data_IF_127449420044
#
_entry.id   IF_127449420044
#
_cell.length_a   1.000
_cell.length_b   1.000
_cell.length_c   1.000
_cell.angle_alpha   90.00
_cell.angle_beta   90.00
_cell.angle_gamma   90.00
#
_symmetry.space_group_name_H-M   'P 1'
#
loop_
_entity.id
_entity.type
_entity.pdbx_description
1 polymer ?
#
# COMPACT_ATOMS: atom_id res chain seq x y z
N UNK A 1 9.53 -19.68 14.70
CA UNK A 1 8.56 -19.27 14.59
C UNK A 1 7.64 -20.16 13.90
N UNK A 2 6.52 -19.55 14.62
CA UNK A 2 5.08 -20.36 14.08
C UNK A 2 4.58 -19.93 12.71
N UNK A 3 4.70 -20.29 11.72
CA UNK A 3 4.04 -20.23 10.58
C UNK A 3 2.91 -19.98 10.82
N UNK A 4 2.60 -18.52 9.96
CA UNK A 4 1.14 -18.17 9.68
C UNK A 4 0.85 -18.90 8.22
N UNK A 5 -0.92 -19.42 8.21
CA UNK A 5 -1.39 -19.58 6.91
C UNK A 5 -2.78 -19.95 7.27
N UNK A 6 -3.05 -19.62 6.21
CA UNK A 6 -4.38 -19.70 5.69
C UNK A 6 -4.90 -20.59 4.46
N UNK A 7 -6.36 -20.97 4.97
CA UNK A 7 -7.00 -21.86 3.67
C UNK A 7 -8.44 -22.00 3.83
N UNK A 8 -9.18 -22.14 2.44
CA UNK A 8 -10.33 -21.92 2.02
C UNK A 8 -10.57 -23.71 2.98
N UNK A 9 -11.74 -24.00 3.51
CA UNK A 9 -11.94 -24.77 4.13
C UNK A 9 -13.66 -25.88 3.14
N UNK A 10 -13.59 -26.69 3.08
CA UNK A 10 -14.64 -27.15 2.16
C UNK A 10 -16.55 -26.98 2.70
N UNK A 11 -16.40 -26.53 4.45
CA UNK A 11 -17.91 -26.67 4.93
C UNK A 11 -17.56 -25.09 4.82
N UNK A 12 -17.09 -23.98 3.56
CA UNK A 12 -17.28 -23.08 3.42
C UNK A 12 -16.90 -21.76 4.29
N UNK A 13 -16.11 -22.45 5.41
CA UNK A 13 -15.27 -21.56 6.26
C UNK A 13 -13.89 -21.17 5.67
N UNK A 14 -13.44 -20.32 6.03
CA UNK A 14 -11.94 -19.31 5.86
C UNK A 14 -11.18 -19.69 7.14
N UNK A 15 -10.39 -20.14 6.90
CA UNK A 15 -9.35 -20.26 8.57
C UNK A 15 -7.86 -19.61 8.26
N UNK A 16 -7.87 -19.06 9.43
CA UNK A 16 -6.15 -18.74 9.69
C UNK A 16 -5.68 -19.28 11.19
N UNK A 17 -4.50 -19.48 10.78
CA UNK A 17 -3.66 -20.41 11.91
C UNK A 17 -2.75 -19.76 12.28
N UNK A 18 -2.88 -19.10 13.02
CA UNK A 18 -2.24 -17.72 13.73
C UNK A 18 -1.37 -18.02 15.32
N UNK A 19 -0.50 -17.50 15.28
CA UNK A 19 0.57 -17.57 16.98
C UNK A 19 -0.61 -17.03 17.86
N UNK A 20 -0.74 -17.58 19.31
CA UNK A 20 -1.46 -17.31 20.26
C UNK A 20 -1.96 -15.53 20.48
N UNK A 21 -0.73 -14.45 19.81
CA UNK A 21 -0.95 -13.30 20.47
C UNK A 21 -1.70 -12.40 19.30
N UNK A 22 -1.16 -13.31 17.75
CA UNK A 22 -1.49 -12.48 16.70
C UNK A 22 -3.59 -12.96 16.24
N UNK A 23 -3.64 -13.96 16.74
CA UNK A 23 -5.02 -14.41 16.89
C UNK A 23 -5.82 -13.60 18.01
N UNK A 24 -5.36 -13.21 19.03
CA UNK A 24 -5.67 -12.41 19.96
C UNK A 24 -6.24 -11.29 19.11
N UNK A 25 -5.01 -10.61 18.74
CA UNK A 25 -5.32 -9.37 17.85
C UNK A 25 -6.32 -9.22 16.65
N UNK A 26 -6.24 -10.47 15.90
CA UNK A 26 -6.77 -10.34 14.54
C UNK A 26 -8.74 -10.92 15.32
N UNK A 27 -9.28 -10.88 16.06
CA UNK A 27 -10.31 -11.11 17.01
C UNK A 27 -10.91 -9.86 17.05
N UNK A 28 -9.55 -8.88 18.60
CA UNK A 28 -10.03 -7.97 19.00
C UNK A 28 -10.19 -6.22 17.64
N UNK A 29 -9.52 -7.06 16.82
CA UNK A 29 -9.49 -6.21 15.94
C UNK A 29 -11.10 -6.36 14.88
N UNK A 30 -11.54 -7.59 14.91
CA UNK A 30 -12.47 -7.40 13.89
C UNK A 30 -14.23 -7.47 15.16
N UNK A 31 -13.92 -8.11 16.26
CA UNK A 31 -14.73 -6.94 17.22
C UNK A 31 -14.76 -5.49 17.14
N UNK A 32 -13.63 -4.95 17.01
CA UNK A 32 -13.65 -3.27 16.70
C UNK A 32 -14.21 -3.05 15.56
N UNK A 33 -14.12 -3.30 14.43
CA UNK A 33 -14.98 -2.91 13.44
C UNK A 33 -16.38 -3.73 12.53
N UNK A 34 -16.29 -4.79 13.37
CA UNK A 34 -17.91 -5.11 12.67
C UNK A 34 -19.13 -4.99 12.60
N UNK A 35 -19.49 -3.85 13.55
CA UNK A 35 -20.58 -2.92 13.86
C UNK A 35 -20.32 -1.97 12.93
N UNK A 36 -19.11 -1.66 12.22
CA UNK A 36 -18.94 -0.31 11.07
C UNK A 36 -18.41 -0.42 10.18
N UNK A 37 -18.06 -1.45 9.43
CA UNK A 37 -17.62 -2.12 8.18
C UNK A 37 -18.30 -3.20 7.78
N UNK A 38 -18.20 -3.32 6.11
CA UNK A 38 -18.92 -4.99 6.18
C UNK A 38 -17.81 -5.87 5.91
N UNK A 39 -17.50 -6.87 6.82
CA UNK A 39 -16.51 -8.09 7.23
C UNK A 39 -17.51 -9.25 7.28
N UNK A 40 -16.30 -10.17 7.05
CA UNK A 40 -16.80 -11.82 7.46
C UNK A 40 -17.51 -11.87 8.44
N UNK A 41 -18.15 -12.87 8.91
CA UNK A 41 -18.71 -13.46 10.17
C UNK A 41 -17.86 -14.24 10.80
N UNK A 42 -17.69 -14.24 12.38
CA UNK A 42 -16.42 -14.88 12.63
C UNK A 42 -17.44 -15.70 13.56
N UNK A 43 -16.88 -17.14 12.95
CA UNK A 43 -17.44 -18.39 13.21
C UNK A 43 -17.06 -18.60 14.83
N UNK A 44 -15.45 -18.39 15.18
CA UNK A 44 -14.89 -18.59 16.41
C UNK A 44 -13.38 -19.00 16.78
N UNK A 45 -12.80 -19.35 17.67
CA UNK A 45 -11.31 -19.53 17.40
C UNK A 45 -11.15 -21.08 18.56
N UNK A 46 -10.27 -21.58 17.56
CA UNK A 46 -9.92 -23.03 18.28
C UNK A 46 -8.82 -23.16 18.15
N UNK A 47 -8.20 -23.71 19.57
CA UNK A 47 -6.97 -24.31 19.40
C UNK A 47 -6.43 -25.35 18.39
N UNK A 48 -5.22 -24.92 18.19
CA UNK A 48 -4.38 -26.10 16.75
C UNK A 48 -3.40 -26.05 17.44
N UNK A 49 -2.40 -27.35 16.81
CA UNK A 49 -1.19 -27.86 16.97
C UNK A 49 -0.09 -26.66 17.52
N UNK A 50 -0.50 -26.30 16.43
CA UNK A 50 0.75 -24.86 16.17
C UNK A 50 -0.04 -23.65 16.12
N UNK A 51 -0.84 -23.32 17.17
CA UNK A 51 -1.16 -21.60 17.63
C UNK A 51 -2.92 -22.07 17.79
N UNK A 52 -3.63 -21.23 17.37
CA UNK A 52 -4.57 -20.76 17.00
C UNK A 52 -5.20 -20.48 15.53
N UNK A 53 -6.45 -21.37 15.48
CA UNK A 53 -7.83 -21.17 14.40
C UNK A 53 -8.39 -20.12 14.38
N UNK A 54 -8.79 -18.96 13.64
CA UNK A 54 -9.56 -18.27 13.43
C UNK A 54 -10.52 -18.56 12.28
N UNK A 55 -11.78 -18.75 12.72
CA UNK A 55 -12.51 -19.04 11.45
C UNK A 55 -13.40 -18.15 11.13
N UNK A 56 -13.68 -17.89 9.83
CA UNK A 56 -14.41 -17.22 9.48
C UNK A 56 -15.32 -17.51 8.37
N UNK A 57 -16.59 -17.09 8.18
CA UNK A 57 -17.33 -16.64 6.59
C UNK A 57 -16.46 -16.85 5.66
N UNK A 58 -16.32 -18.34 4.67
CA UNK A 58 -15.80 -18.23 3.40
C UNK A 58 -16.63 -16.86 2.54
N UNK A 59 -16.24 -15.29 2.33
CA UNK A 59 -17.43 -14.46 1.71
C UNK A 59 -17.07 -15.32 0.27
N UNK A 60 -16.28 -15.48 -0.33
CA UNK A 60 -16.01 -16.21 -2.00
C UNK A 60 -16.68 -17.57 -2.28
N UNK A 61 -16.54 -18.31 -1.10
CA UNK A 61 -17.52 -20.08 -1.28
C UNK A 61 -19.08 -19.65 -1.24
N UNK A 62 -19.24 -18.70 -0.47
CA UNK A 62 -20.82 -18.27 -0.23
C UNK A 62 -21.36 -17.25 -1.71
N UNK A 63 -20.39 -16.93 -2.16
CA UNK A 63 -20.63 -16.23 -3.59
C UNK A 63 -20.55 -14.33 -3.11
N UNK A 64 -21.02 -14.24 -1.34
CA UNK A 64 -20.95 -12.95 -1.47
C UNK A 64 -20.20 -12.14 -2.04
N UNK A 65 -18.92 -12.78 -2.19
CA UNK A 65 -17.60 -11.36 -3.03
C UNK A 65 -17.11 -12.88 -4.22
N UNK A 66 -17.02 -11.84 -5.36
CA UNK A 66 -16.28 -12.19 -6.33
C UNK A 66 -14.45 -12.78 -6.73
N UNK A 67 -13.98 -11.77 -5.93
CA UNK A 67 -12.54 -11.73 -5.94
C UNK A 67 -11.99 -10.71 -4.98
N UNK A 68 -10.78 -10.13 -5.23
CA UNK A 68 -9.93 -8.85 -4.36
C UNK A 68 -10.01 -7.43 -5.46
N UNK A 69 -9.83 -6.42 -4.59
CA UNK A 69 -9.81 -5.45 -5.34
C UNK A 69 -8.77 -5.71 -6.59
N UNK A 70 -7.46 -6.27 -6.19
CA UNK A 70 -6.33 -6.86 -6.48
C UNK A 70 -6.38 -7.61 -8.02
N UNK A 71 -7.87 -8.19 -7.88
CA UNK A 71 -8.11 -9.23 -8.85
C UNK A 71 -8.67 -8.07 -9.85
N UNK A 72 -9.68 -7.27 -9.35
CA UNK A 72 -10.58 -6.52 -10.14
C UNK A 72 -9.92 -5.32 -10.84
N UNK A 73 -8.51 -5.00 -9.80
CA UNK A 73 -7.74 -4.05 -11.03
C UNK A 73 -7.02 -4.60 -12.06
N UNK A 74 -6.34 -5.99 -11.69
CA UNK A 74 -5.83 -6.76 -12.50
C UNK A 74 -6.32 -7.15 -13.38
N UNK A 75 -8.56 -7.36 -13.71
CA UNK A 75 -8.83 -7.80 -14.55
C UNK A 75 -8.93 -6.39 -15.73
N UNK A 76 -9.37 -5.14 -15.05
CA UNK A 76 -9.27 -4.12 -16.03
C UNK A 76 -8.49 -3.62 -16.47
N UNK A 77 -7.01 -4.08 -15.99
CA UNK A 77 -5.78 -3.80 -16.61
C UNK A 77 -5.89 -4.67 -17.77
N UNK A 78 -6.39 -5.55 -18.02
CA UNK A 78 -6.57 -6.50 -19.43
C UNK A 78 -7.39 -6.17 -20.21
N UNK A 79 -8.76 -5.53 -19.27
CA UNK A 79 -9.80 -5.29 -19.99
C UNK A 79 -10.46 -3.57 -19.33
N UNK A 80 -10.20 -2.80 -20.09
CA UNK A 80 -10.47 -1.65 -20.29
C UNK A 80 -11.97 -1.23 -19.58
N UNK A 81 -13.13 -1.52 -19.90
CA UNK A 81 -14.18 -1.41 -19.65
C UNK A 81 -14.33 -1.67 -18.09
N UNK A 82 -13.36 -2.68 -17.64
CA UNK A 82 -13.45 -2.35 -16.17
C UNK A 82 -13.12 -1.84 -15.27
N UNK A 83 -12.55 -0.54 -15.43
CA UNK A 83 -11.87 0.50 -14.77
C UNK A 83 -13.00 1.58 -14.11
N UNK A 84 -13.78 1.28 -14.73
CA UNK A 84 -14.83 2.30 -14.02
C UNK A 84 -15.49 1.89 -12.37
N UNK A 85 -15.85 0.22 -12.46
CA UNK A 85 -16.24 -0.33 -11.52
C UNK A 85 -14.81 -0.40 -10.60
N UNK A 86 -13.84 -0.42 -10.91
CA UNK A 86 -12.37 -0.45 -9.92
C UNK A 86 -12.44 1.07 -9.23
N UNK A 87 -12.88 2.37 -9.88
CA UNK A 87 -13.15 3.55 -9.37
C UNK A 87 -14.02 3.20 -8.30
N UNK A 88 -15.48 3.06 -9.31
CA UNK A 88 -16.55 2.70 -7.90
C UNK A 88 -16.12 2.21 -6.26
N UNK A 89 -15.31 1.19 -6.82
CA UNK A 89 -14.93 0.38 -5.45
C UNK A 89 -13.96 1.09 -4.59
N UNK A 90 -13.47 1.81 -5.04
CA UNK A 90 -12.57 2.85 -4.32
C UNK A 90 -12.81 3.60 -3.40
N UNK A 91 -14.13 4.09 -4.75
CA UNK A 91 -14.75 4.99 -3.89
C UNK A 91 -15.58 4.92 -2.47
N UNK A 92 -16.19 3.47 -2.83
CA UNK A 92 -16.94 2.95 -1.42
C UNK A 92 -15.69 2.68 -0.51
N UNK A 93 -15.13 2.41 -0.46
CA UNK A 93 -14.19 2.00 0.53
C UNK A 93 -13.36 3.86 1.04
N UNK A 94 -13.26 4.59 0.13
CA UNK A 94 -13.04 5.78 0.51
C UNK A 94 -15.05 6.09 1.60
N UNK A 95 -16.01 5.89 1.01
CA UNK A 95 -17.09 6.19 1.84
C UNK A 95 -16.97 5.26 3.28
N UNK A 96 -16.34 4.48 3.45
CA UNK A 96 -16.40 3.42 4.88
C UNK A 96 -15.37 4.25 5.74
N UNK A 97 -14.62 4.63 5.32
CA UNK A 97 -13.60 5.69 5.98
C UNK A 97 -13.91 7.06 6.43
N UNK A 98 -15.17 7.37 5.92
CA UNK A 98 -15.62 8.52 5.95
C UNK A 98 -16.72 7.82 7.21
N UNK A 99 -17.15 6.88 7.32
CA UNK A 99 -18.18 6.22 7.89
C UNK A 99 -17.96 6.50 9.21
N UNK A 100 -16.64 5.68 9.20
CA UNK A 100 -15.52 5.50 10.68
C UNK A 100 -15.58 6.65 11.24
N UNK A 101 -14.67 7.32 10.32
CA UNK A 101 -14.93 8.90 11.12
C UNK A 101 -15.67 9.51 11.41
N UNK A 102 -16.71 9.48 11.21
CA UNK A 102 -18.04 9.56 11.58
C UNK A 102 -18.42 9.47 12.70
N UNK A 103 -18.75 8.03 12.99
CA UNK A 103 -18.96 7.07 13.59
C UNK A 103 -17.90 7.38 15.41
N UNK A 104 -16.96 7.32 14.85
CA UNK A 104 -15.72 7.00 15.97
C UNK A 104 -14.78 8.12 15.75
N UNK A 105 -14.59 9.41 15.06
CA UNK A 105 -13.55 10.34 15.19
C UNK A 105 -13.10 10.73 16.09
N UNK A 106 -11.96 10.77 16.51
CA UNK A 106 -11.21 11.43 17.53
C UNK A 106 -9.74 12.14 17.35
N UNK A 107 -9.24 13.00 18.02
CA UNK A 107 -8.08 13.36 17.53
C UNK A 107 -6.91 12.64 18.73
N UNK A 108 -6.20 11.82 18.32
CA UNK A 108 -5.47 11.04 18.88
C UNK A 108 -3.45 11.05 18.45
N UNK A 109 -3.32 10.97 19.76
CA UNK A 109 -1.49 10.27 19.61
C UNK A 109 -1.48 9.31 18.74
N UNK A 110 -0.56 8.48 17.86
CA UNK A 110 -0.11 7.50 17.20
C UNK A 110 0.36 6.14 18.90
N UNK A 111 0.65 6.62 19.87
CA UNK A 111 0.97 5.46 21.01
C UNK A 111 -0.54 5.39 21.70
N UNK A 112 -1.86 6.01 21.14
CA UNK A 112 -2.83 5.60 21.41
C UNK A 112 -3.60 4.73 20.27
N UNK A 113 -2.96 4.39 19.61
CA UNK A 113 -3.33 3.60 17.86
C UNK A 113 -2.80 2.57 17.93
N UNK A 114 -3.44 1.57 17.48
CA UNK A 114 -2.44 0.55 16.59
C UNK A 114 -1.12 0.80 16.01
N UNK A 115 -0.15 -0.05 16.96
CA UNK A 115 1.17 0.49 17.00
C UNK A 115 2.41 0.04 16.13
N UNK A 116 1.25 -1.14 15.42
CA UNK A 116 2.59 -1.87 14.58
C UNK A 116 2.71 -1.55 13.08
N UNK A 117 1.72 -1.03 12.41
CA UNK A 117 2.14 -0.38 11.55
C UNK A 117 3.17 1.36 11.04
N UNK A 118 3.00 1.79 12.43
CA UNK A 118 4.10 3.35 12.31
C UNK A 118 4.73 3.37 13.71
N UNK A 119 4.48 3.60 14.62
CA UNK A 119 4.83 3.67 15.56
C UNK A 119 6.15 2.39 15.96
N UNK A 120 5.74 1.29 16.00
CA UNK A 120 6.28 0.58 16.78
C UNK A 120 7.70 0.47 15.44
N UNK A 121 7.59 0.98 13.85
CA UNK A 121 8.87 0.76 12.65
C UNK A 121 9.84 2.26 13.04
N UNK A 122 9.41 2.91 13.53
CA UNK A 122 10.01 4.48 14.10
C UNK A 122 10.99 4.56 15.58
N UNK A 123 10.25 3.76 16.36
CA UNK A 123 11.02 3.79 17.74
C UNK A 123 11.90 3.31 17.66
N UNK A 124 13.23 3.90 18.51
CA UNK A 124 14.57 3.23 18.48
C UNK A 124 14.60 1.60 18.68
N UNK A 125 15.48 1.02 18.15
CA UNK A 125 16.22 -0.61 17.61
C UNK A 125 14.78 -0.87 17.16
N UNK A 126 13.49 -0.31 16.68
CA UNK A 126 12.59 -0.96 15.48
C UNK A 126 12.99 -0.92 14.09
N UNK A 127 12.12 -1.58 13.14
CA UNK A 127 12.50 -1.84 11.67
C UNK A 127 12.93 -0.88 10.86
N UNK A 128 12.81 0.12 11.18
CA UNK A 128 14.04 1.02 10.28
C UNK A 128 15.10 1.33 10.87
N UNK A 129 15.58 1.36 12.17
CA UNK A 129 16.82 1.34 12.51
C UNK A 129 17.59 -0.09 12.16
N UNK A 130 17.02 -1.30 12.21
CA UNK A 130 17.56 -2.21 11.26
C UNK A 130 17.94 -2.37 10.08
N UNK A 131 17.19 -1.79 9.18
CA UNK A 131 17.37 -1.32 8.24
C UNK A 131 18.07 -0.55 7.24
N UNK A 132 18.32 1.31 8.29
CA UNK A 132 18.48 1.75 7.97
C UNK A 132 19.90 2.58 8.45
N UNK A 133 19.92 2.56 10.00
CA UNK A 133 20.76 2.92 10.66
C UNK A 133 22.15 1.91 11.00
N UNK A 134 21.70 0.73 11.25
CA UNK A 134 22.76 -0.84 11.16
C UNK A 134 23.55 -0.65 10.03
N UNK A 135 24.67 -0.91 10.30
CA UNK A 135 25.98 -1.31 9.00
C UNK A 135 26.19 -2.42 8.58
N UNK A 136 26.79 -2.93 7.68
CA UNK A 136 26.92 -2.22 6.51
C UNK A 136 25.67 -1.79 5.85
N UNK A 137 25.23 0.08 5.23
CA UNK A 137 24.25 0.36 4.29
C UNK A 137 23.98 -0.17 3.07
N UNK A 138 22.96 -0.46 2.87
CA UNK A 138 22.64 -0.91 1.44
C UNK A 138 23.31 -0.13 0.49
N UNK A 139 24.12 0.09 -0.68
CA UNK A 139 24.80 0.90 -1.14
C UNK A 139 24.25 0.09 -3.01
N UNK A 140 24.25 1.21 -4.01
CA UNK A 140 24.33 0.20 -5.35
C UNK A 140 24.94 0.93 -6.37
N UNK A 141 25.39 0.48 -7.77
CA UNK A 141 25.98 1.05 -8.73
C UNK A 141 25.10 1.65 -9.41
N UNK A 142 25.89 3.37 -9.59
CA UNK A 142 25.09 4.42 -10.08
C UNK A 142 26.18 5.68 -11.04
N UNK A 143 25.77 5.25 -11.89
CA UNK A 143 26.81 6.32 -12.78
C UNK A 143 28.05 5.75 -12.61
N UNK A 144 28.49 3.72 -13.07
CA UNK A 144 29.64 3.17 -12.61
C UNK A 144 30.45 3.87 -11.44
N UNK A 145 29.79 4.24 -10.09
CA UNK A 145 30.08 4.41 -8.83
C UNK A 145 29.35 3.61 -8.41
N UNK A 146 30.06 2.94 -7.15
CA UNK A 146 28.94 2.71 -5.75
C UNK A 146 29.12 3.45 -4.72
N UNK A 147 27.64 3.57 -4.27
CA UNK A 147 26.91 4.98 -3.74
C UNK A 147 26.30 4.14 -2.81
N UNK A 148 26.43 4.50 -1.75
CA UNK A 148 26.03 4.15 -0.67
C UNK A 148 24.37 5.25 -0.08
N UNK A 149 23.76 5.08 0.85
CA UNK A 149 23.05 5.27 1.70
C UNK A 149 23.06 6.59 2.28
N UNK A 150 23.84 6.41 2.70
CA UNK A 150 23.90 7.74 3.54
C UNK A 150 24.50 8.94 2.48
N UNK A 151 25.42 8.80 1.51
CA UNK A 151 25.50 9.56 0.01
C UNK A 151 24.82 10.14 -0.49
N UNK A 152 23.95 8.99 -1.23
CA UNK A 152 22.51 9.21 -2.07
C UNK A 152 22.08 10.51 -0.95
N UNK A 153 21.98 9.87 0.26
CA UNK A 153 20.92 11.09 1.07
C UNK A 153 21.54 12.71 1.45
N UNK A 154 22.41 12.72 1.35
CA UNK A 154 23.62 14.03 1.45
C UNK A 154 23.52 14.80 0.05
N UNK A 155 22.65 13.97 -1.14
CA UNK A 155 22.78 14.69 -1.91
C UNK A 155 21.53 15.37 -2.75
N UNK A 156 21.16 16.71 -3.17
CA UNK A 156 20.09 17.14 -3.97
C UNK A 156 19.59 16.27 -4.90
N UNK A 157 18.10 15.83 -5.06
CA UNK A 157 17.61 15.03 -5.68
C UNK A 157 16.88 16.10 -6.55
N UNK A 158 17.02 15.59 -8.09
CA UNK A 158 16.41 16.04 -8.68
C UNK A 158 15.50 14.95 -9.99
N UNK A 159 14.23 15.37 -9.73
CA UNK A 159 13.58 14.04 -10.16
C UNK A 159 12.52 14.62 -11.03
N UNK A 160 12.44 13.99 -12.30
CA UNK A 160 11.75 14.88 -13.69
C UNK A 160 12.42 16.23 -13.95
N UNK A 161 13.32 16.88 -13.77
CA UNK A 161 14.34 17.90 -14.02
C UNK A 161 13.60 18.73 -12.97
N UNK A 162 13.25 18.20 -11.56
CA UNK A 162 12.47 19.48 -10.51
C UNK A 162 13.66 19.14 -9.31
N UNK A 163 14.29 19.89 -8.67
CA UNK A 163 15.08 20.02 -7.21
C UNK A 163 13.97 19.91 -6.46
N UNK A 164 14.30 18.86 -5.77
CA UNK A 164 13.70 18.47 -4.11
C UNK A 164 13.77 18.33 -3.13
N UNK A 165 15.24 18.98 -3.19
CA UNK A 165 16.02 18.77 -1.79
C UNK A 165 16.69 17.63 -1.77
N UNK A 166 17.35 17.48 -0.35
CA UNK A 166 18.26 16.17 0.06
C UNK A 166 17.31 15.61 1.21
N UNK A 167 17.30 14.42 0.89
CA UNK A 167 15.98 13.83 1.57
C UNK A 167 16.02 13.10 2.76
N UNK A 168 17.24 11.80 3.06
CA UNK A 168 17.06 10.80 3.76
C UNK A 168 17.27 11.21 5.15
N UNK A 169 18.40 11.37 5.64
CA UNK A 169 18.56 11.84 7.16
C UNK A 169 17.39 12.79 7.76
N UNK A 170 17.09 13.67 7.06
CA UNK A 170 15.76 15.37 7.45
C UNK A 170 14.94 14.43 7.22
N UNK A 171 14.72 13.69 6.60
CA UNK A 171 13.40 12.75 6.19
C UNK A 171 13.33 11.68 7.27
N UNK A 172 14.09 11.01 7.59
CA UNK A 172 14.10 9.98 8.72
C UNK A 172 14.01 10.90 9.94
N UNK A 173 14.66 12.07 10.62
CA UNK A 173 14.30 12.61 11.55
C UNK A 173 13.31 13.21 11.40
N UNK A 174 12.80 14.21 10.38
CA UNK A 174 11.66 14.48 10.35
C UNK A 174 10.13 12.96 10.88
N UNK A 175 10.22 12.42 9.89
CA UNK A 175 9.20 10.98 10.20
C UNK A 175 8.96 10.50 12.07
N UNK A 176 10.09 10.17 12.38
CA UNK A 176 10.49 10.30 13.67
C UNK A 176 10.25 10.95 14.68
N UNK A 177 10.04 12.55 14.27
CA UNK A 177 9.70 13.85 15.21
C UNK A 177 7.90 13.35 15.00
N UNK A 178 7.44 13.59 13.87
CA UNK A 178 6.30 13.28 13.45
C UNK A 178 5.17 11.92 14.06
N UNK A 179 5.88 10.72 14.01
CA UNK A 179 5.05 9.41 13.93
C UNK A 179 5.89 9.08 15.62
N UNK A 180 6.70 9.36 16.11
CA UNK A 180 6.90 9.07 17.94
C UNK A 180 7.03 10.12 19.06
N UNK A 181 6.32 11.33 18.41
CA UNK A 181 6.18 12.52 19.18
C UNK A 181 5.12 13.02 19.47
N UNK A 182 4.75 14.17 19.96
CA UNK A 182 3.60 14.41 20.21
C UNK A 182 2.48 14.78 19.93
N UNK A 183 2.55 14.77 18.33
CA UNK A 183 1.65 14.46 17.22
C UNK A 183 0.55 14.42 17.17
N UNK A 184 -0.59 15.31 17.33
CA UNK A 184 -2.18 14.57 17.40
C UNK A 184 -2.48 14.14 16.33
N UNK A 185 -3.32 13.18 15.64
CA UNK A 185 -3.56 13.14 14.27
C UNK A 185 -5.46 12.55 14.31
N UNK A 186 -5.68 13.01 13.23
CA UNK A 186 -7.53 12.66 12.99
C UNK A 186 -6.92 10.98 12.79
N UNK A 187 -8.02 10.39 14.32
CA UNK A 187 -7.92 8.88 14.18
C UNK A 187 -9.71 8.47 14.36
N UNK A 188 -9.73 7.05 13.85
CA UNK A 188 -10.89 6.55 13.56
C UNK A 188 -10.63 4.97 14.09
N UNK A 189 -11.90 4.15 14.21
CA UNK A 189 -12.15 2.71 14.31
C UNK A 189 -11.88 2.25 13.08
N UNK A 190 -10.87 1.47 11.87
CA UNK A 190 -10.77 1.26 10.73
C UNK A 190 -9.78 0.18 10.99
N UNK A 191 -9.97 -0.69 9.59
CA UNK A 191 -9.43 -2.07 9.28
C UNK A 191 -8.04 -1.89 9.69
N UNK A 192 -7.02 -0.97 9.69
CA UNK A 192 -6.15 -0.34 10.02
C UNK A 192 -4.84 -0.56 8.62
N UNK A 193 -5.29 -1.97 7.70
CA UNK A 193 -3.73 -2.13 6.75
C UNK A 193 -4.86 -2.29 5.60
N UNK A 194 -5.45 -1.01 5.11
CA UNK A 194 -5.87 -0.21 3.83
C UNK A 194 -4.65 -1.12 2.68
N UNK A 195 -5.02 -2.03 2.15
CA UNK A 195 -4.47 -2.63 0.97
C UNK A 195 -5.20 -3.68 -0.25
N UNK A 196 -5.24 -3.23 -1.30
CA UNK A 196 -5.47 -3.97 -2.17
C UNK A 196 -6.19 -5.69 -2.02
N UNK A 197 -5.02 -6.79 -1.36
CA UNK A 197 -5.72 -7.82 -1.13
C UNK A 197 -6.36 -8.18 0.20
N UNK A 198 -6.31 -6.90 1.13
CA UNK A 198 -7.49 -6.71 1.80
C UNK A 198 -8.95 -6.31 1.85
N UNK A 199 -9.67 -6.22 0.91
CA UNK A 199 -10.74 -5.62 0.09
C UNK A 199 -11.09 -6.73 -1.27
N UNK A 200 -12.22 -6.99 -0.52
CA UNK A 200 -12.68 -7.87 -1.26
C UNK A 200 -14.03 -7.44 -2.13
N UNK A 201 -14.70 -7.77 -3.21
CA UNK A 201 -15.79 -7.29 -4.01
C UNK A 201 -16.85 -8.07 -4.36
N UNK A 202 -17.89 -7.87 -3.87
CA UNK A 202 -18.44 -6.42 -3.45
C UNK A 202 -17.90 -6.08 -2.31
N UNK A 203 -17.59 -5.10 -1.74
CA UNK A 203 -16.89 -4.40 -0.86
C UNK A 203 -17.30 -5.14 0.81
N UNK A 204 -15.92 -6.01 0.88
CA UNK A 204 -15.82 -6.68 2.41
C UNK A 204 -14.57 -6.55 2.68
N UNK A 205 -14.25 -6.01 4.11
CA UNK A 205 -12.88 -5.89 4.55
C UNK A 205 -12.48 -7.44 4.95
N UNK A 206 -11.23 -7.20 4.94
CA UNK A 206 -10.40 -8.36 5.44
C UNK A 206 -9.13 -8.55 6.64
N UNK A 207 -8.87 -9.19 6.92
CA UNK A 207 -7.67 -9.27 7.72
C UNK A 207 -7.38 -8.09 8.83
N UNK A 208 -7.51 -8.83 9.96
CA UNK A 208 -8.23 -7.78 11.27
C UNK A 208 -7.07 -7.46 11.79
N UNK A 209 -6.06 -7.93 12.16
CA UNK A 209 -4.86 -8.01 12.92
C UNK A 209 -3.82 -6.52 13.42
N UNK A 210 -4.42 -5.52 12.37
CA UNK A 210 -4.22 -4.11 12.66
C UNK A 210 -5.36 -2.86 12.70
N UNK A 211 -6.61 -4.18 12.72
CA UNK A 211 -7.87 -3.33 12.66
C UNK A 211 -8.07 -2.68 14.29
N UNK A 212 -8.67 -1.43 14.80
CA UNK A 212 -9.02 -1.09 15.52
C UNK A 212 -8.68 0.65 15.65
N UNK A 213 -8.27 1.36 16.43
CA UNK A 213 -8.18 2.88 16.43
C UNK A 213 -7.13 3.35 15.53
N UNK A 214 -6.97 3.77 14.10
CA UNK A 214 -5.49 4.41 13.54
C UNK A 214 -5.81 5.43 12.76
N UNK A 215 -4.72 5.95 12.43
CA UNK A 215 -4.86 7.65 11.93
C UNK A 215 -5.17 7.52 11.02
N UNK A 216 -6.18 8.25 10.34
CA UNK A 216 -6.74 8.17 8.74
C UNK A 216 -5.72 8.63 7.95
N UNK A 217 -4.68 9.03 8.37
CA UNK A 217 -3.74 10.01 7.26
C UNK A 217 -2.62 8.78 7.27
N UNK A 218 -3.03 7.80 8.24
CA UNK A 218 -2.06 6.16 7.73
C UNK A 218 -2.52 5.30 6.72
N UNK A 219 -3.89 5.23 7.35
CA UNK A 219 -4.59 4.07 5.99
C UNK A 219 -4.49 4.54 4.87
N UNK A 220 -5.03 6.03 4.56
CA UNK A 220 -5.03 6.83 3.22
C UNK A 220 -3.69 6.30 2.82
N UNK A 221 -2.25 7.16 3.26
CA UNK A 221 -0.97 6.68 2.84
C UNK A 221 -0.53 5.10 2.53
N UNK A 222 -1.22 4.70 3.51
CA UNK A 222 -1.05 2.81 3.25
C UNK A 222 -1.82 2.38 2.08
N UNK A 223 -3.09 2.74 1.78
CA UNK A 223 -3.78 2.65 0.58
C UNK A 223 -3.84 3.32 -1.09
N UNK A 224 -2.46 4.59 -0.52
CA UNK A 224 -2.55 5.28 -1.80
C UNK A 224 -1.07 4.52 -2.17
N UNK A 225 -0.13 4.38 -1.26
CA UNK A 225 1.84 3.27 -1.47
C UNK A 225 1.25 2.39 -1.99
N UNK A 226 0.10 1.28 -1.56
CA UNK A 226 -0.25 0.35 -2.24
C UNK A 226 -0.67 0.45 -3.35
N UNK A 227 -1.55 1.01 -3.97
CA UNK A 227 -2.15 0.91 -5.14
C UNK A 227 -0.71 1.58 -6.17
N UNK A 228 -0.08 2.73 -5.52
CA UNK A 228 1.30 3.37 -6.26
C UNK A 228 2.33 2.48 -6.42
N UNK A 229 3.04 1.80 -5.72
CA UNK A 229 4.18 0.77 -5.22
C UNK A 229 3.81 -0.65 -5.69
N UNK A 230 2.90 -1.06 -4.51
CA UNK A 230 3.40 -1.93 -3.72
C UNK A 230 2.50 -3.23 -4.68
N UNK A 231 1.37 -2.76 -5.11
CA UNK A 231 0.52 -3.78 -5.63
C UNK A 231 0.67 -4.16 -7.48
N UNK A 232 1.33 -3.03 -8.09
CA UNK A 232 1.65 -3.42 -9.40
C UNK A 232 3.30 -3.42 -9.81
N UNK A 233 3.91 -3.08 -8.92
CA UNK A 233 5.32 -3.29 -9.11
C UNK A 233 6.23 -4.01 -7.80
N UNK A 234 5.98 -3.56 -6.51
CA UNK A 234 7.31 -4.05 -5.58
C UNK A 234 6.62 -5.80 -5.24
N UNK A 235 5.33 -5.44 -4.82
CA UNK A 235 5.10 -7.48 -4.16
C UNK A 235 4.93 -8.11 -5.92
N UNK A 236 4.72 -7.97 -7.21
CA UNK A 236 5.01 -8.84 -8.22
C UNK A 236 6.79 -9.07 -8.55
N UNK A 237 7.35 -8.03 -8.34
CA UNK A 237 8.80 -8.12 -8.65
C UNK A 237 9.40 -9.04 -7.44
N UNK A 238 9.50 -8.41 -6.03
CA UNK A 238 9.61 -8.83 -4.88
C UNK A 238 9.65 -10.18 -4.00
N UNK A 239 7.91 -10.31 -3.82
CA UNK A 239 6.98 -11.33 -3.03
C UNK A 239 6.10 -12.02 -3.87
N UNK A 240 6.25 -12.25 -4.90
CA UNK A 240 5.63 -13.02 -6.03
C UNK A 240 4.52 -14.18 -5.30
N UNK A 241 5.39 -14.77 -4.46
CA UNK A 241 4.68 -15.91 -3.44
C UNK A 241 3.40 -15.19 -2.59
N UNK A 242 3.61 -14.30 -2.11
CA UNK A 242 2.63 -13.23 -1.31
C UNK A 242 1.25 -13.87 -2.20
N UNK A 243 1.34 -12.70 -3.58
CA UNK A 243 0.72 -12.79 -4.28
C UNK A 243 -0.35 -14.21 -5.06
N UNK A 244 0.64 -14.93 -5.48
CA UNK A 244 0.19 -16.51 -5.88
C UNK A 244 -0.36 -17.34 -4.91
N UNK A 245 -0.53 -16.91 -3.69
CA UNK A 245 -1.25 -17.35 -2.55
C UNK A 245 -2.49 -16.75 -2.25
N UNK A 246 -2.64 -15.57 -2.29
CA UNK A 246 -3.71 -14.53 -2.45
C UNK A 246 -5.01 -14.01 -3.28
N UNK A 247 -4.38 -13.94 -4.20
CA UNK A 247 -5.14 -13.43 -5.59
C UNK A 247 -5.72 -14.82 -6.09
N UNK A 248 -6.89 -14.52 -6.66
CA UNK A 248 -7.85 -15.57 -7.29
C UNK A 248 -7.52 -15.50 -8.92
N UNK A 249 -6.97 -14.21 -9.29
CA UNK A 249 -6.06 -14.52 -10.70
C UNK A 249 -4.97 -14.29 -10.89
N UNK A 250 -4.34 -15.40 -11.66
CA UNK A 250 -2.51 -15.15 -12.28
C UNK A 250 -1.87 -13.52 -11.62
N UNK A 251 -0.74 -13.58 -10.66
CA UNK A 251 0.10 -12.37 -10.14
C UNK A 251 0.73 -11.82 -11.98
N UNK A 252 -0.04 -10.15 -11.67
CA UNK A 252 0.32 -9.59 -12.98
C UNK A 252 2.12 -9.66 -12.95
N UNK A 253 2.59 -9.44 -14.23
CA UNK A 253 3.79 -9.11 -14.46
C UNK A 253 4.14 -7.39 -13.90
N UNK A 254 5.26 -7.07 -13.28
CA UNK A 254 5.42 -5.83 -12.32
C UNK A 254 5.59 -5.09 -13.36
N UNK A 255 4.98 -3.65 -12.95
CA UNK A 255 4.83 -2.70 -13.83
C UNK A 255 5.66 -1.37 -13.31
N UNK A 256 6.94 -1.62 -13.19
CA UNK A 256 8.20 -0.84 -12.61
C UNK A 256 8.16 0.48 -13.23
N UNK A 257 8.72 1.51 -12.86
CA UNK A 257 9.63 2.81 -13.15
C UNK A 257 10.33 2.18 -14.30
N UNK A 258 10.32 2.87 -15.45
CA UNK A 258 11.38 2.30 -16.36
C UNK A 258 12.39 4.09 -16.40
N UNK A 259 14.23 3.56 -15.92
CA UNK A 259 14.77 4.63 -15.68
C UNK A 259 15.21 5.14 -17.09
N UNK A 260 15.02 6.72 -17.41
CA UNK A 260 15.51 7.03 -19.03
C UNK A 260 16.88 7.50 -18.75
N UNK A 261 17.07 8.34 -17.47
CA UNK A 261 18.48 8.87 -17.43
C UNK A 261 18.64 8.57 -15.84
N UNK A 262 19.83 8.46 -15.25
CA UNK A 262 20.38 8.33 -14.31
C UNK A 262 21.63 9.09 -14.03
N UNK A 263 21.92 10.22 -13.46
CA UNK A 263 23.19 10.63 -13.22
C UNK A 263 23.37 11.07 -11.88
N UNK A 264 24.80 10.61 -11.24
CA UNK A 264 25.14 10.86 -10.05
C UNK A 264 26.58 11.81 -9.91
N UNK A 265 26.67 13.25 -9.31
CA UNK A 265 27.37 14.11 -8.81
C UNK A 265 27.76 14.36 -7.81
N UNK A 266 28.96 15.02 -7.22
CA UNK A 266 29.39 14.95 -5.81
C UNK A 266 28.30 16.04 -5.18
N UNK A 267 27.05 16.55 -5.66
CA UNK A 267 25.83 17.21 -5.12
C UNK A 267 24.66 16.97 -5.51
N UNK A 268 24.57 15.89 -6.14
CA UNK A 268 22.87 15.93 -6.79
C UNK A 268 23.06 14.23 -7.63
N UNK A 269 21.83 13.82 -7.45
CA UNK A 269 21.35 13.04 -8.23
C UNK A 269 20.16 13.44 -9.21
N UNK A 270 20.76 13.51 -10.55
CA UNK A 270 19.65 13.10 -11.46
C UNK A 270 18.81 12.11 -12.29
N UNK A 271 17.41 12.07 -11.84
CA UNK A 271 17.07 10.65 -12.64
C UNK A 271 16.00 11.42 -13.35
N UNK A 272 16.01 10.33 -14.37
CA UNK A 272 13.87 10.49 -15.33
C UNK A 272 13.80 9.49 -15.14
N UNK A 273 12.75 9.24 -15.44
CA UNK A 273 11.65 7.67 -15.38
C UNK A 273 10.64 7.87 -16.30
N UNK A 274 9.97 7.06 -17.27
CA UNK A 274 8.81 6.47 -17.58
C UNK A 274 8.57 5.52 -16.68
N UNK A 275 6.80 6.05 -16.30
CA UNK A 275 5.87 5.08 -15.57
C UNK A 275 5.05 4.10 -16.12
N UNK A 276 4.00 3.52 -16.43
CA UNK A 276 3.05 3.15 -17.08
C UNK A 276 2.26 2.38 -16.07
N UNK A 277 1.36 2.52 -16.16
CA UNK A 277 0.37 1.98 -15.62
C UNK A 277 -0.86 0.86 -16.49
N UNK A 278 -1.68 -0.13 -16.03
CA UNK A 278 -3.26 -1.02 -16.45
C UNK A 278 -3.97 0.63 -16.44
N UNK A 279 -5.17 0.30 -16.94
CA UNK A 279 -6.35 0.86 -16.88
C UNK A 279 -7.20 1.24 -15.24
N UNK A 280 -7.16 -0.06 -14.81
CA UNK A 280 -7.08 -0.40 -13.74
C UNK A 280 -6.35 0.34 -12.51
N UNK A 281 -5.63 0.19 -12.36
CA UNK A 281 -4.49 0.64 -11.43
C UNK A 281 -4.78 2.21 -11.81
N UNK A 282 -4.53 2.79 -12.68
CA UNK A 282 -4.85 4.23 -12.65
C UNK A 282 -6.51 4.82 -11.97
N UNK A 283 -7.24 3.86 -13.00
CA UNK A 283 -8.49 4.46 -12.45
C UNK A 283 -8.73 4.27 -10.62
N UNK A 284 -8.09 3.46 -10.01
CA UNK A 284 -8.17 3.13 -8.60
C UNK A 284 -7.05 4.38 -8.12
N UNK A 285 -5.82 4.92 -8.57
CA UNK A 285 -4.71 5.80 -7.77
C UNK A 285 -5.83 7.07 -8.45
N UNK A 286 -6.71 7.51 -9.59
CA UNK A 286 -7.44 8.65 -9.84
C UNK A 286 -8.50 8.81 -8.94
N UNK A 287 -9.29 7.97 -8.53
CA UNK A 287 -10.37 8.11 -7.71
C UNK A 287 -9.48 8.13 -6.11
N UNK A 288 -9.04 7.57 -5.62
CA UNK A 288 -8.67 7.67 -4.62
C UNK A 288 -7.84 9.27 -3.99
N UNK A 289 -7.11 9.66 -5.21
CA UNK A 289 -6.20 11.15 -5.04
C UNK A 289 -7.87 12.31 -5.42
N UNK A 290 -8.55 11.56 -6.18
CA UNK A 290 -9.52 13.07 -5.53
C UNK A 290 -10.56 12.75 -4.75
N UNK A 291 -10.50 11.96 -3.77
CA UNK A 291 -11.21 11.65 -2.43
C UNK A 291 -10.40 12.62 -2.03
N UNK A 292 -9.28 12.25 -2.06
CA UNK A 292 -8.21 13.09 -1.09
C UNK A 292 -8.56 14.55 -1.49
N UNK A 293 -8.13 15.01 -2.71
CA UNK A 293 -8.38 16.53 -3.08
C UNK A 293 -10.08 16.88 -2.66
N UNK A 294 -10.67 16.16 -2.10
CA UNK A 294 -12.01 16.26 -1.64
C UNK A 294 -12.24 16.24 0.08
N UNK A 295 -13.33 15.38 0.39
CA UNK A 295 -14.18 15.19 1.49
C UNK A 295 -13.49 14.59 2.38
N UNK A 296 -12.54 13.20 1.89
CA UNK A 296 -11.79 12.76 2.60
C UNK A 296 -10.48 13.62 3.11
N UNK A 297 -9.81 14.39 2.30
CA UNK A 297 -8.96 15.03 2.30
C UNK A 297 -9.23 15.91 3.69
N UNK A 298 -10.37 16.47 3.47
CA UNK A 298 -11.17 17.63 4.80
C UNK A 298 -11.11 16.65 5.72
N UNK A 299 -11.29 15.79 6.39
CA UNK A 299 -11.07 14.65 7.49
C UNK A 299 -10.35 14.28 7.90
N UNK A 300 -8.73 13.46 6.96
CA UNK A 300 -7.40 13.53 7.01
C UNK A 300 -6.67 15.09 7.81
N UNK A 301 -6.61 15.82 7.41
CA UNK A 301 -6.48 16.99 7.58
C UNK A 301 -7.03 18.17 7.57
N UNK A 302 -7.94 18.58 8.56
CA UNK A 302 -8.82 19.40 8.59
C UNK A 302 -8.17 21.13 9.20
N UNK A 303 -6.78 21.20 9.25
CA UNK A 303 -6.02 22.35 9.31
C UNK A 303 -5.24 22.52 7.65
N UNK A 304 -6.05 21.90 6.80
CA UNK A 304 -5.98 21.94 5.02
C UNK A 304 -5.01 21.39 4.14
N UNK A 305 -3.68 21.12 4.77
CA UNK A 305 -2.44 19.87 4.12
C UNK A 305 -2.57 18.81 4.00
N UNK A 306 -3.43 18.29 3.22
CA UNK A 306 -3.23 16.80 3.13
C UNK A 306 -2.02 16.11 2.68
N UNK A 307 -1.48 16.84 1.81
CA UNK A 307 -0.25 16.08 1.38
C UNK A 307 1.06 16.51 2.84
N UNK A 308 1.22 17.54 3.53
CA UNK A 308 1.78 17.19 5.34
C UNK A 308 1.17 16.07 5.75
N UNK A 309 0.00 16.14 6.37
CA UNK A 309 -0.53 14.73 6.44
C UNK A 309 -0.11 13.48 6.47
N UNK A 310 0.05 13.28 5.03
CA UNK A 310 0.14 11.89 4.44
C UNK A 310 1.77 11.69 4.56
N UNK A 311 2.40 13.12 3.94
CA UNK A 311 3.84 12.68 4.24
C UNK A 311 4.77 11.65 4.76
N UNK A 312 4.66 11.81 6.59
CA UNK A 312 5.40 10.68 7.37
C UNK A 312 4.67 9.35 6.85
N UNK A 313 3.89 9.04 7.57
CA UNK A 313 2.96 7.78 6.74
C UNK A 313 3.40 7.35 5.51
N UNK A 314 3.54 7.89 4.09
CA UNK A 314 4.01 7.70 2.74
C UNK A 314 5.40 6.97 3.07
N UNK A 315 6.13 8.07 3.78
CA UNK A 315 7.98 7.92 3.86
C UNK A 315 7.85 6.31 4.60
N UNK A 316 7.25 6.64 6.13
CA UNK A 316 7.06 4.87 6.84
C UNK A 316 6.72 3.37 6.10
N UNK A 317 5.91 3.82 4.85
CA UNK A 317 5.31 2.92 3.71
C UNK A 317 6.13 2.79 2.90
N UNK A 318 6.74 3.77 1.91
CA UNK A 318 7.76 3.31 1.23
C UNK A 318 9.18 2.42 1.72
N UNK A 319 9.55 3.08 3.32
CA UNK A 319 10.92 2.34 3.76
C UNK A 319 10.33 1.72 4.40
N UNK A 320 9.50 1.02 5.25
CA UNK A 320 9.25 0.39 6.01
C UNK A 320 8.70 -1.60 5.52
N UNK A 321 8.42 -1.62 4.31
CA UNK A 321 7.57 -2.62 3.83
C UNK A 321 8.62 -3.69 3.22
N UNK A 322 9.51 -3.14 2.31
CA UNK A 322 10.36 -4.14 1.62
C UNK A 322 12.00 -3.15 1.52
N UNK A 323 12.82 -3.81 2.48
CA UNK A 323 13.71 -3.22 2.85
C UNK A 323 14.80 -2.62 1.29
N UNK A 324 14.81 -1.76 0.88
CA UNK A 324 15.68 -1.23 0.07
C UNK A 324 16.87 -2.01 -0.75
N UNK A 325 17.71 -2.54 0.67
CA UNK A 325 18.72 -3.61 0.02
C UNK A 325 18.78 -4.56 -0.90
N UNK A 326 17.09 -4.92 -0.64
CA UNK A 326 16.59 -6.12 -1.20
C UNK A 326 16.02 -5.52 -2.36
N UNK A 327 16.26 -4.97 -2.96
CA UNK A 327 16.02 -4.01 -4.76
C UNK A 327 16.57 -3.80 -5.67
N UNK A 328 16.79 -4.32 -6.58
CA UNK A 328 17.60 -3.83 -7.64
C UNK A 328 18.10 -2.72 -7.42
N UNK A 329 18.84 -2.51 -8.36
CA UNK A 329 19.51 -1.11 -8.19
C UNK A 329 18.70 0.25 -9.42
N UNK A 330 17.86 -0.15 -10.26
CA UNK A 330 17.04 0.44 -10.85
C UNK A 330 15.79 0.71 -9.90
N UNK A 331 15.21 -0.47 -9.42
CA UNK A 331 13.85 0.04 -8.36
C UNK A 331 14.56 0.91 -7.08
N UNK A 332 15.29 0.37 -6.60
CA UNK A 332 16.07 1.46 -5.65
C UNK A 332 16.10 2.40 -5.81
N UNK A 333 16.89 2.92 -6.92
CA UNK A 333 16.68 4.21 -7.23
C UNK A 333 15.46 4.76 -7.40
N UNK A 334 14.58 4.54 -7.96
CA UNK A 334 13.31 4.75 -8.46
C UNK A 334 12.42 4.74 -7.34
N UNK A 335 12.26 3.71 -6.32
CA UNK A 335 11.84 4.03 -5.20
C UNK A 335 12.49 5.56 -4.26
N UNK A 336 13.79 5.64 -3.98
CA UNK A 336 14.40 6.82 -3.50
C UNK A 336 13.85 8.13 -4.46
N UNK A 337 13.40 8.10 -5.67
CA UNK A 337 12.93 9.04 -6.42
C UNK A 337 11.67 9.65 -5.77
N UNK A 338 10.81 8.19 -6.04
CA UNK A 338 9.62 8.32 -5.28
C UNK A 338 9.33 8.78 -3.87
N UNK A 339 9.93 8.53 -3.10
CA UNK A 339 10.59 9.05 -2.31
C UNK A 339 10.71 10.66 -1.96
N UNK A 340 12.11 10.98 -2.47
CA UNK A 340 12.02 12.37 -2.70
C UNK A 340 10.96 13.01 -3.28
N UNK A 341 10.14 12.56 -4.08
CA UNK A 341 8.47 13.26 -4.47
C UNK A 341 7.91 13.26 -3.70
N UNK A 342 7.23 12.36 -3.22
CA UNK A 342 6.50 12.55 -2.13
C UNK A 342 6.60 13.02 -0.17
N UNK A 343 7.83 13.15 -0.19
CA UNK A 343 8.26 13.63 0.76
C UNK A 343 8.61 14.70 0.87
N UNK A 344 8.71 15.61 -0.34
CA UNK A 344 9.50 17.20 -1.06
C UNK A 344 7.95 18.11 -0.23
N UNK A 345 8.48 18.69 0.99
CA UNK A 345 7.73 19.90 0.85
C UNK A 345 7.09 20.76 -0.29
N UNK A 346 7.44 20.75 -1.36
CA UNK A 346 7.43 21.71 -2.35
C UNK A 346 6.32 21.05 -3.35
N UNK A 347 6.08 19.47 -3.32
CA UNK A 347 5.29 19.35 -3.90
C UNK A 347 3.52 19.08 -2.90
N UNK A 348 2.62 19.59 -3.33
CA UNK A 348 1.04 19.72 -2.87
C UNK A 348 0.41 18.63 -3.48
N UNK A 349 -0.90 18.26 -3.36
CA UNK A 349 -1.62 16.91 -3.80
C UNK A 349 -1.54 17.13 -5.07
N UNK A 350 -2.25 18.12 -6.12
CA UNK A 350 -2.13 18.45 -7.54
C UNK A 350 -0.94 18.20 -7.78
N UNK A 351 0.58 18.50 -7.20
CA UNK A 351 1.46 17.96 -7.97
C UNK A 351 2.11 16.69 -7.99
N UNK A 352 1.58 15.84 -6.59
CA UNK A 352 1.53 14.26 -6.61
C UNK A 352 0.23 13.76 -7.62
N UNK A 353 -0.84 14.53 -8.04
CA UNK A 353 -1.81 13.84 -8.94
C UNK A 353 -0.96 13.90 -10.26
N UNK A 354 -0.09 15.00 -10.67
CA UNK A 354 0.47 15.02 -12.20
C UNK A 354 2.14 14.10 -12.06
N UNK A 355 2.13 13.44 -10.83
CA UNK A 355 3.10 12.27 -10.54
C UNK A 355 2.90 11.11 -10.80
N UNK A 356 1.39 10.58 -10.68
CA UNK A 356 0.81 9.72 -11.12
C UNK A 356 1.04 9.11 -12.09
N UNK A 357 1.68 7.77 -12.37
CA UNK A 357 1.70 6.66 -13.24
C UNK A 357 0.71 7.12 -14.56
N UNK A 358 1.27 7.40 -16.39
CA UNK A 358 0.48 7.29 -17.21
C UNK A 358 -0.27 6.35 -17.46
N UNK A 359 -1.71 5.88 -17.73
CA UNK A 359 -1.98 4.65 -18.47
C UNK A 359 -1.25 4.55 -18.94
N UNK A 360 -1.18 2.86 -19.62
CA UNK A 360 -0.75 2.19 -21.02
C UNK A 360 -1.53 2.70 -22.21
N UNK A 361 -1.33 3.03 -23.28
CA UNK A 361 -2.28 3.44 -24.47
C UNK A 361 -2.90 2.02 -24.89
N UNK A 362 -4.35 2.05 -25.45
CA UNK A 362 -5.12 0.66 -25.79
C UNK A 362 -4.22 -0.32 -26.55
N UNK A 363 -4.22 -0.89 -26.02
CA UNK A 363 -3.60 -2.58 -26.74
C UNK A 363 -4.85 -2.86 -27.86
N UNK A 364 -5.34 -2.41 -29.14
CA UNK A 364 -5.93 -3.11 -30.03
C UNK A 364 -5.53 -5.03 -29.83
N UNK A 365 -6.87 -5.19 -29.94
CA UNK A 365 -6.97 -6.35 -29.75
C UNK A 365 -6.45 -7.24 -31.03
N UNK A 366 -5.62 -8.26 -31.06
CA UNK A 366 -4.78 -8.55 -31.98
C UNK A 366 -5.91 -9.50 -32.60
N UNK A 367 -6.05 -9.08 -34.21
CA UNK A 367 -6.93 -9.15 -34.71
C UNK A 367 -6.51 -11.10 -35.32
N UNK A 368 -5.46 -11.65 -34.91
CA UNK A 368 -4.95 -13.13 -34.92
C UNK A 368 -5.65 -14.36 -33.77
N UNK A 369 -5.66 -13.25 -32.92
CA UNK A 369 -6.09 -13.67 -31.71
C UNK A 369 -7.52 -14.32 -31.55
N UNK A 370 -8.88 -13.45 -32.23
CA UNK A 370 -10.00 -13.73 -32.63
C UNK A 370 -10.45 -14.80 -33.67
N UNK A 371 -9.83 -15.01 -34.28
CA UNK A 371 -9.73 -16.29 -35.10
C UNK A 371 -9.67 -17.49 -35.01
N UNK A 372 -9.27 -18.08 -33.49
CA UNK A 372 -8.64 -19.11 -32.79
C UNK A 372 -10.02 -19.68 -31.64
N UNK A 373 -11.12 -19.37 -31.74
CA UNK A 373 -11.74 -19.98 -30.76
C UNK A 373 -12.70 -21.54 -32.00
N UNK A 374 -12.47 -22.79 -31.39
CA UNK A 374 -12.55 -23.51 -32.05
C UNK A 374 -14.04 -23.91 -31.63
N UNK A 375 -15.24 -23.58 -32.83
CA UNK A 375 -16.60 -24.15 -32.58
C UNK A 375 -16.94 -25.34 -31.82
N UNK A 376 -17.25 -25.36 -30.90
CA UNK A 376 -17.82 -26.65 -29.85
C UNK A 376 -18.83 -27.23 -31.10
N UNK A 377 -18.62 -28.69 -31.72
CA UNK A 377 -19.51 -29.39 -32.12
C UNK A 377 -21.05 -29.15 -31.65
N UNK A 378 -21.76 -29.19 -31.74
CA UNK A 378 -23.26 -29.21 -31.57
C UNK A 378 -23.61 -30.43 -30.91
#
# INVERSE_FOLDING_TARGET
MTATWHYHAPDGTFRKVLPPDRARREVAGWQAVASLLPVPSLRGVREAADGCEVVYDDVFASGRSRGLLADSINAADRHRGQAAAVAALVDRVCDDLLTAASATGKTSRLDECVPDLYAARVTPGGRLDRWYTWRPLPAWPVDGQRIDLDDLARRTWVVQGRALGSGWPAALTRLRAALAGHTRWATAITQGDVTEPNIAEPLCWLDFEHAGRNALAGDAANFLWYLLGMGGWLVPAYQPAVYARTLRTPVPPAAAPVIDHLRATAGYIEIDYTWRVGAGRHAALTALLRRLGGDLGTVLAPAGDVAAALRPFLIARILGVIPLRQLSGPDAMACLAKLAELSSPVLTLPGWCAAVPAALPEQRPDPVVAARQPRLPR
#
